data_IF_091713256463
#
_entry.id   IF_091713256463
#
_cell.length_a   1.000
_cell.length_b   1.000
_cell.length_c   1.000
_cell.angle_alpha   90.00
_cell.angle_beta   90.00
_cell.angle_gamma   90.00
#
_symmetry.space_group_name_H-M   'P 1'
#
loop_
_entity.id
_entity.type
_entity.pdbx_description
1 polymer ?
#
# COMPACT_ATOMS: atom_id res chain seq x y z
N UNK A 1 13.93 9.27 -5.26
CA UNK A 1 12.44 8.90 -4.23
C UNK A 1 13.31 8.01 -3.53
N UNK A 2 12.77 7.92 -2.52
CA UNK A 2 12.58 7.47 -0.96
C UNK A 2 11.41 6.51 -0.28
N UNK A 3 12.24 4.96 -0.85
CA UNK A 3 10.96 4.43 -0.23
C UNK A 3 11.26 3.11 0.75
N UNK A 4 10.26 3.58 1.93
CA UNK A 4 10.17 2.81 3.04
C UNK A 4 9.58 1.70 3.21
N UNK A 5 10.22 0.42 3.81
CA UNK A 5 9.85 -0.91 4.04
C UNK A 5 9.54 -1.71 5.27
N UNK A 6 8.77 -0.96 5.79
CA UNK A 6 8.71 -1.80 7.17
C UNK A 6 8.61 -3.19 7.32
N UNK A 7 9.16 -3.87 8.20
CA UNK A 7 9.52 -5.52 8.08
C UNK A 7 9.08 -6.15 9.27
N UNK A 8 8.78 -7.00 9.45
CA UNK A 8 8.62 -8.08 10.98
C UNK A 8 8.95 -9.46 10.52
N UNK A 9 9.85 -9.42 9.28
CA UNK A 9 10.57 -11.07 8.89
C UNK A 9 9.09 -11.72 8.87
N UNK A 10 8.22 -11.73 8.75
CA UNK A 10 7.02 -12.61 8.33
C UNK A 10 7.56 -13.15 6.70
N UNK A 11 6.93 -14.06 6.56
CA UNK A 11 6.98 -14.69 5.08
C UNK A 11 6.55 -13.70 4.18
N UNK A 12 5.21 -12.67 4.38
CA UNK A 12 4.63 -11.46 3.89
C UNK A 12 5.16 -10.17 3.67
N UNK A 13 6.18 -10.55 4.93
CA UNK A 13 7.27 -8.52 4.70
C UNK A 13 8.18 -8.73 3.54
N UNK A 14 8.49 -10.39 3.22
CA UNK A 14 9.86 -10.33 2.09
C UNK A 14 9.11 -10.48 1.10
N UNK A 15 7.80 -10.81 0.56
CA UNK A 15 6.93 -10.59 -0.51
C UNK A 15 6.93 -9.53 -0.67
N UNK A 16 6.51 -8.24 0.02
CA UNK A 16 6.74 -6.82 -0.41
C UNK A 16 8.14 -6.25 -0.37
N UNK A 17 9.19 -7.03 0.08
CA UNK A 17 10.65 -6.40 -0.34
C UNK A 17 11.06 -7.16 -1.59
N UNK A 18 10.79 -8.36 -1.76
CA UNK A 18 10.63 -8.66 -3.29
C UNK A 18 10.40 -7.63 -4.52
N UNK A 19 8.76 -7.18 -3.69
CA UNK A 19 8.26 -6.49 -4.69
C UNK A 19 8.47 -4.88 -5.03
N UNK A 20 9.05 -4.89 -3.74
CA UNK A 20 9.75 -3.20 -3.58
C UNK A 20 10.70 -2.97 -3.96
N UNK A 21 12.09 -3.92 -3.92
CA UNK A 21 13.09 -3.97 -4.70
C UNK A 21 12.93 -3.86 -6.17
N UNK A 22 12.22 -4.84 -6.89
CA UNK A 22 12.26 -4.66 -8.43
C UNK A 22 11.40 -3.03 -8.52
N UNK A 23 10.54 -2.65 -8.24
CA UNK A 23 9.78 -1.19 -8.08
C UNK A 23 11.10 -0.54 -7.93
N UNK A 24 11.87 -0.37 -6.74
CA UNK A 24 13.22 0.80 -6.77
C UNK A 24 14.20 0.32 -7.83
N UNK A 25 14.29 -0.83 -8.30
CA UNK A 25 15.22 -0.87 -9.48
C UNK A 25 15.14 -0.08 -10.64
N UNK A 26 13.41 -0.16 -11.09
CA UNK A 26 12.78 0.14 -11.98
C UNK A 26 13.25 2.13 -11.72
N UNK A 27 12.56 2.41 -10.68
CA UNK A 27 11.98 3.76 -10.26
C UNK A 27 13.68 4.27 -9.96
N UNK A 28 15.33 3.35 -10.05
CA UNK A 28 16.38 4.13 -9.51
C UNK A 28 16.28 4.82 -8.00
N UNK A 29 14.96 4.18 -7.25
CA UNK A 29 14.62 4.73 -5.68
C UNK A 29 15.59 3.84 -4.44
N UNK A 30 15.81 4.84 -3.83
CA UNK A 30 16.24 4.55 -2.09
C UNK A 30 15.42 3.78 -1.41
N UNK A 31 16.01 2.32 -1.36
CA UNK A 31 15.17 1.33 -0.14
C UNK A 31 15.63 1.65 1.49
N UNK A 32 14.79 2.13 2.45
CA UNK A 32 15.00 2.14 3.57
C UNK A 32 13.97 0.90 4.30
N UNK A 33 14.90 0.17 4.89
CA UNK A 33 14.15 -0.97 5.63
C UNK A 33 14.01 -0.38 6.97
N UNK A 34 12.71 -1.01 7.70
CA UNK A 34 12.74 -0.65 8.66
C UNK A 34 12.12 -1.60 9.80
N UNK A 35 12.40 -1.83 10.93
CA UNK A 35 12.15 -2.76 11.87
C UNK A 35 11.88 -2.11 13.08
N UNK A 36 10.41 -2.38 13.76
CA UNK A 36 10.10 -1.48 15.48
C UNK A 36 10.28 -2.66 16.07
N UNK A 37 10.72 -2.60 17.13
CA UNK A 37 10.99 -3.63 18.11
C UNK A 37 9.97 -2.99 19.40
N UNK A 38 9.23 -3.38 20.24
CA UNK A 38 8.71 -3.16 21.28
C UNK A 38 8.48 -4.11 21.70
N UNK A 39 8.30 -4.19 23.18
CA UNK A 39 7.89 -5.24 24.26
C UNK A 39 6.13 -4.56 24.25
N UNK A 40 5.33 -5.35 24.58
CA UNK A 40 4.17 -5.34 24.81
C UNK A 40 3.77 -5.65 26.33
N UNK A 41 3.92 -4.98 27.33
CA UNK A 41 4.09 -5.30 28.82
C UNK A 41 3.52 -4.37 29.69
N UNK A 42 2.89 -4.14 30.78
CA UNK A 42 2.35 -3.21 31.14
C UNK A 42 3.69 -2.18 32.07
N UNK A 43 3.08 -0.76 32.15
CA UNK A 43 3.98 0.13 32.20
C UNK A 43 5.19 -0.12 33.57
N UNK A 44 4.87 -0.52 34.17
CA UNK A 44 5.54 -1.65 35.26
C UNK A 44 6.69 -2.37 35.43
N UNK A 45 5.97 -3.46 33.85
CA UNK A 45 7.02 -4.19 34.44
C UNK A 45 7.87 -4.00 33.24
N UNK A 46 7.81 -3.12 32.51
CA UNK A 46 9.16 -2.27 31.27
C UNK A 46 10.38 -1.76 31.81
N UNK A 47 9.92 -1.23 33.28
CA UNK A 47 11.08 -0.72 34.04
C UNK A 47 11.84 -1.96 34.92
N UNK A 48 11.66 -2.88 34.33
CA UNK A 48 12.57 -3.89 35.21
C UNK A 48 13.59 -3.80 34.21
N UNK A 49 14.99 -4.39 34.96
CA UNK A 49 16.12 -4.71 34.30
C UNK A 49 16.41 -5.14 33.17
N UNK A 50 15.44 -6.91 33.53
CA UNK A 50 15.14 -7.74 32.69
C UNK A 50 14.83 -7.11 30.85
N UNK A 51 13.41 -6.34 30.76
CA UNK A 51 13.45 -6.20 29.83
C UNK A 51 14.27 -5.00 28.95
N UNK A 52 14.99 -4.33 29.56
CA UNK A 52 16.21 -4.22 28.50
C UNK A 52 17.14 -4.92 27.69
N UNK A 53 17.50 -6.20 28.58
CA UNK A 53 18.22 -7.22 28.48
C UNK A 53 17.65 -7.61 26.91
N UNK A 54 16.31 -8.12 27.10
CA UNK A 54 15.09 -8.72 26.18
C UNK A 54 15.73 -7.95 25.17
N UNK A 55 15.17 -6.22 25.29
CA UNK A 55 14.93 -5.41 24.01
C UNK A 55 16.21 -4.82 23.30
N UNK A 56 17.48 -5.48 24.12
CA UNK A 56 18.36 -5.54 23.00
C UNK A 56 18.82 -6.70 22.40
N UNK A 57 18.58 -7.87 22.76
CA UNK A 57 18.89 -9.25 22.11
C UNK A 57 17.95 -9.36 20.98
N UNK A 58 16.74 -8.86 21.19
CA UNK A 58 15.68 -8.25 20.12
C UNK A 58 16.41 -7.66 18.81
N UNK A 59 16.77 -6.54 18.99
CA UNK A 59 17.95 -5.72 18.62
C UNK A 59 19.10 -6.31 17.76
N UNK A 60 20.02 -6.88 19.01
CA UNK A 60 21.18 -7.46 17.98
C UNK A 60 20.23 -8.77 17.07
N UNK A 61 19.57 -9.17 17.21
CA UNK A 61 18.98 -10.67 16.36
C UNK A 61 18.41 -9.68 15.09
N UNK A 62 17.58 -8.59 15.24
CA UNK A 62 17.23 -8.02 13.81
C UNK A 62 17.62 -7.22 13.11
N UNK A 63 19.07 -6.93 13.60
CA UNK A 63 20.22 -6.09 13.19
C UNK A 63 20.69 -7.19 11.82
N UNK A 64 21.16 -9.09 12.51
CA UNK A 64 21.58 -9.88 11.33
C UNK A 64 20.78 -10.08 10.68
N UNK A 65 19.42 -10.31 10.65
CA UNK A 65 18.11 -10.48 9.70
C UNK A 65 18.23 -9.13 8.91
N UNK A 66 18.52 -8.00 9.32
CA UNK A 66 18.38 -7.21 8.39
C UNK A 66 19.57 -6.89 7.37
N UNK A 67 20.54 -7.05 7.92
CA UNK A 67 21.81 -6.58 7.51
C UNK A 67 22.13 -8.17 6.12
N UNK A 68 21.36 -9.56 6.14
CA UNK A 68 20.75 -10.23 5.44
C UNK A 68 20.00 -10.37 4.43
N UNK A 69 18.71 -9.54 4.71
CA UNK A 69 17.62 -8.66 3.59
C UNK A 69 18.42 -7.70 3.00
N UNK A 70 19.31 -7.23 3.53
CA UNK A 70 19.94 -5.87 2.72
C UNK A 70 20.52 -6.04 1.35
N UNK A 71 21.67 -7.17 2.07
CA UNK A 71 22.43 -8.05 1.08
C UNK A 71 21.06 -8.82 -0.29
N UNK A 72 20.66 -9.10 0.30
CA UNK A 72 19.71 -9.89 -0.90
C UNK A 72 19.18 -8.64 -1.78
N UNK A 73 18.72 -7.61 -1.12
CA UNK A 73 18.24 -7.05 -1.92
C UNK A 73 18.55 -6.14 -2.67
N UNK A 74 20.03 -5.67 -2.52
CA UNK A 74 21.38 -5.29 -2.65
C UNK A 74 21.70 -6.08 -4.54
N UNK A 75 21.79 -7.24 -3.89
CA UNK A 75 22.39 -8.37 -4.82
C UNK A 75 20.91 -8.95 -6.35
N UNK A 76 19.75 -8.48 -5.45
CA UNK A 76 18.58 -8.26 -6.66
C UNK A 76 19.05 -7.19 -7.76
N UNK A 77 18.78 -6.36 -7.04
CA UNK A 77 18.97 -5.01 -7.62
C UNK A 77 20.30 -4.56 -8.48
N UNK A 78 21.52 -5.57 -8.46
CA UNK A 78 22.46 -5.67 -8.70
C UNK A 78 23.50 -4.62 -8.71
N UNK A 79 22.72 -3.94 -7.41
CA UNK A 79 23.65 -2.89 -6.37
C UNK A 79 23.58 -1.87 -7.26
N UNK A 80 22.77 -1.57 -7.86
CA UNK A 80 22.13 -0.19 -8.65
C UNK A 80 21.40 0.69 -7.70
N UNK A 81 20.69 0.87 -6.42
CA UNK A 81 20.02 1.14 -6.02
C UNK A 81 20.47 1.58 -4.45
N UNK A 82 20.30 2.20 -3.67
CA UNK A 82 20.77 2.80 -2.40
C UNK A 82 20.13 1.57 -1.37
N UNK A 83 20.50 0.99 0.07
CA UNK A 83 19.85 0.40 0.31
C UNK A 83 20.53 0.25 1.48
N UNK A 84 19.06 0.73 3.12
CA UNK A 84 20.04 1.00 4.44
C UNK A 84 18.61 0.57 5.28
N UNK A 85 19.12 0.43 6.34
CA UNK A 85 18.20 -0.15 7.21
C UNK A 85 18.23 0.50 8.61
N UNK A 86 17.07 0.32 9.25
CA UNK A 86 16.74 1.39 10.68
C UNK A 86 15.93 0.26 11.69
N UNK A 87 16.63 0.27 12.79
CA UNK A 87 15.99 -0.19 13.78
C UNK A 87 15.04 0.89 14.83
N UNK A 88 14.14 0.75 15.04
CA UNK A 88 13.30 1.96 16.19
C UNK A 88 12.46 0.95 17.02
N UNK A 89 12.93 1.69 18.39
CA UNK A 89 11.90 1.35 19.68
C UNK A 89 10.68 2.19 19.49
N UNK A 90 9.88 1.25 19.44
CA UNK A 90 8.32 2.44 19.83
C UNK A 90 7.38 1.57 19.49
N UNK A 91 5.91 2.70 20.29
CA UNK A 91 4.52 1.83 19.97
C UNK A 91 3.93 2.50 19.87
N UNK A 92 2.72 2.78 19.40
CA UNK A 92 1.86 1.94 18.47
C UNK A 92 3.20 1.90 17.16
N UNK A 93 3.06 0.67 16.84
CA UNK A 93 4.38 0.43 15.30
C UNK A 93 3.76 1.69 14.32
N UNK A 94 2.30 1.48 14.09
CA UNK A 94 2.12 2.50 12.81
C UNK A 94 2.50 4.00 12.95
N UNK A 95 2.34 4.14 14.55
CA UNK A 95 2.77 5.80 14.70
C UNK A 95 4.41 5.87 14.78
N UNK A 96 5.03 4.53 14.97
CA UNK A 96 6.61 4.72 14.62
C UNK A 96 6.95 5.12 13.34
N UNK A 97 6.45 4.31 12.42
CA UNK A 97 6.32 4.37 10.80
C UNK A 97 6.02 5.44 10.18
N UNK A 98 4.85 5.75 10.67
CA UNK A 98 4.37 7.57 10.29
C UNK A 98 5.83 8.42 10.82
N UNK A 99 6.00 8.71 11.69
CA UNK A 99 7.18 9.52 12.61
C UNK A 99 8.67 9.37 11.78
N UNK A 100 8.58 8.03 11.48
CA UNK A 100 9.65 8.04 10.59
C UNK A 100 10.34 8.28 9.53
N UNK A 101 8.73 8.10 8.74
CA UNK A 101 8.55 8.56 7.31
C UNK A 101 8.79 10.15 7.04
N UNK A 102 7.61 10.48 7.92
CA UNK A 102 8.22 12.16 7.84
C UNK A 102 9.09 12.51 7.81
N UNK A 103 9.92 12.25 8.89
CA UNK A 103 11.19 12.65 9.29
C UNK A 103 12.36 12.69 8.67
N UNK A 104 12.58 11.60 7.58
CA UNK A 104 12.97 11.21 6.67
C UNK A 104 13.09 11.38 5.41
N UNK A 105 11.72 12.22 5.11
CA UNK A 105 11.55 12.98 3.77
C UNK A 105 11.09 11.58 2.83
N UNK A 106 10.30 10.44 3.26
CA UNK A 106 10.01 8.95 2.43
C UNK A 106 8.88 9.54 1.79
N UNK A 107 8.80 8.98 0.35
CA UNK A 107 7.67 9.53 -1.27
C UNK A 107 6.81 8.22 -1.12
N UNK A 108 7.40 6.99 -0.08
CA UNK A 108 6.45 5.91 -0.44
C UNK A 108 6.89 4.70 0.51
N UNK A 109 5.46 4.20 1.06
CA UNK A 109 5.76 3.17 1.97
C UNK A 109 5.19 2.22 1.17
N UNK A 110 6.19 0.71 1.81
CA UNK A 110 5.22 -0.61 0.94
C UNK A 110 5.57 -1.57 2.12
N UNK A 111 4.58 -1.91 2.14
CA UNK A 111 4.31 -3.15 2.95
C UNK A 111 3.71 -4.64 2.63
N UNK A 112 4.15 -5.11 3.79
CA UNK A 112 2.70 -6.43 3.08
C UNK A 112 1.58 -6.58 4.09
N UNK A 113 0.68 -7.05 3.22
CA UNK A 113 -1.18 -6.88 3.51
C UNK A 113 -1.23 -7.40 5.23
N UNK A 114 -0.45 -8.64 6.01
CA UNK A 114 -0.57 -9.24 6.68
C UNK A 114 0.96 -9.66 7.57
N UNK A 115 1.20 -9.45 8.50
CA UNK A 115 2.09 -9.08 9.48
C UNK A 115 2.24 -10.80 9.89
N UNK A 116 3.21 -10.98 11.26
CA UNK A 116 3.53 -12.20 11.59
C UNK A 116 2.45 -12.65 12.88
N UNK A 117 1.49 -12.34 12.89
CA UNK A 117 0.56 -12.45 13.84
C UNK A 117 -0.55 -13.87 13.28
N UNK A 118 -0.72 -13.77 11.73
CA UNK A 118 -0.92 -15.10 10.99
C UNK A 118 -2.79 -15.48 11.34
N UNK A 119 -3.29 -14.09 11.88
CA UNK A 119 -5.15 -14.40 11.42
C UNK A 119 -5.50 -14.71 10.40
N UNK A 120 -5.93 -16.05 10.25
CA UNK A 120 -6.26 -16.69 9.12
C UNK A 120 -7.59 -15.78 8.47
N UNK A 121 -8.40 -14.75 9.00
CA UNK A 121 -9.46 -14.45 8.52
C UNK A 121 -9.52 -12.94 8.41
N UNK A 122 -8.36 -12.23 8.75
CA UNK A 122 -7.85 -11.10 8.36
C UNK A 122 -7.32 -10.56 7.05
N UNK A 123 -7.99 -9.75 5.84
CA UNK A 123 -6.74 -9.69 4.65
C UNK A 123 -5.86 -8.47 4.65
N UNK A 124 -6.04 -7.43 5.43
CA UNK A 124 -5.45 -6.90 5.95
C UNK A 124 -4.70 -6.67 7.42
N UNK A 125 -3.17 -6.82 7.75
CA UNK A 125 -3.28 -7.24 9.11
C UNK A 125 -3.32 -5.75 9.78
N UNK A 126 -3.48 -5.97 11.26
CA UNK A 126 -3.59 -4.42 12.48
C UNK A 126 -2.75 -3.22 11.78
N UNK A 127 -1.64 -3.78 11.68
CA UNK A 127 -0.33 -2.70 11.22
C UNK A 127 -0.71 -2.01 10.32
N UNK A 128 -0.49 -3.03 8.69
CA UNK A 128 -1.02 -2.59 7.72
C UNK A 128 -2.26 -1.25 7.26
N UNK A 129 -3.33 -2.61 7.64
CA UNK A 129 -4.34 -1.16 7.98
C UNK A 129 -4.74 0.23 8.81
N UNK A 130 -3.75 0.23 9.86
CA UNK A 130 -3.29 1.37 10.49
C UNK A 130 -2.46 2.53 10.11
N UNK A 131 -1.49 1.91 9.38
CA UNK A 131 -0.82 2.56 8.44
C UNK A 131 -1.10 3.08 7.34
N UNK A 132 -2.10 2.76 6.60
CA UNK A 132 -2.94 2.78 4.96
C UNK A 132 -4.04 3.91 6.40
N UNK A 133 -4.73 4.03 7.33
CA UNK A 133 -5.84 5.08 7.73
C UNK A 133 -4.99 5.64 8.16
N UNK A 134 -3.66 6.36 8.77
CA UNK A 134 -3.20 7.51 9.66
C UNK A 134 -1.83 7.92 8.81
N UNK A 135 -1.14 7.14 7.84
CA UNK A 135 -0.24 7.91 6.39
C UNK A 135 -0.61 8.85 5.50
N UNK A 136 0.19 9.92 6.21
CA UNK A 136 -0.07 11.11 4.47
C UNK A 136 0.85 11.01 3.96
N UNK A 137 1.65 9.77 3.47
CA UNK A 137 2.83 9.37 2.70
C UNK A 137 1.62 8.40 1.82
N UNK A 138 1.79 8.06 0.31
CA UNK A 138 1.20 6.70 -0.74
C UNK A 138 1.10 5.29 0.03
N UNK A 139 0.56 4.45 0.54
CA UNK A 139 1.43 3.61 1.10
C UNK A 139 0.98 2.22 -0.29
N UNK A 140 1.88 1.15 -0.61
CA UNK A 140 1.52 0.03 -1.29
C UNK A 140 1.53 -1.23 -0.58
N UNK A 141 0.34 -1.53 -0.39
CA UNK A 141 -0.31 -2.98 0.77
C UNK A 141 -0.11 -3.95 -1.34
N UNK A 142 1.15 -5.18 -0.35
CA UNK A 142 1.29 -5.90 -0.89
C UNK A 142 0.89 -7.28 -0.58
N UNK A 143 -0.03 -7.94 -1.25
CA UNK A 143 -0.32 -9.26 -1.61
C UNK A 143 0.06 -10.64 -1.53
N UNK A 144 -0.04 -11.44 -0.59
CA UNK A 144 1.27 -12.76 -0.78
C UNK A 144 1.52 -13.07 -1.91
N UNK A 145 0.27 -12.82 -2.84
CA UNK A 145 0.91 -13.87 -4.19
C UNK A 145 0.86 -12.56 -5.43
N UNK A 146 1.25 -11.09 -4.99
CA UNK A 146 1.98 -9.98 -5.72
C UNK A 146 2.95 -10.63 -6.28
N UNK A 147 2.99 -9.89 -7.67
CA UNK A 147 4.09 -9.86 -8.29
C UNK A 147 4.60 -8.53 -9.14
N UNK A 148 5.49 -7.84 -8.86
CA UNK A 148 5.95 -6.78 -9.91
C UNK A 148 6.84 -7.11 -11.27
N UNK A 149 5.89 -6.91 -12.67
CA UNK A 149 6.59 -6.89 -13.67
C UNK A 149 6.43 -5.75 -14.17
N UNK A 150 5.61 -5.06 -14.55
CA UNK A 150 5.30 -3.54 -14.44
C UNK A 150 4.42 -3.06 -13.93
N UNK A 151 3.46 -1.35 -14.02
CA UNK A 151 2.41 -1.19 -13.85
C UNK A 151 1.62 -0.53 -14.92
N UNK A 152 1.09 -1.30 -15.99
CA UNK A 152 0.72 -0.62 -16.90
C UNK A 152 -0.94 -0.33 -16.42
N UNK A 153 -1.78 -1.09 -16.29
CA UNK A 153 -2.88 -0.85 -15.42
C UNK A 153 -3.10 -0.45 -14.40
N UNK A 154 -3.75 0.71 -13.78
CA UNK A 154 -3.73 1.44 -12.66
C UNK A 154 -5.88 1.63 -13.03
N UNK A 155 -6.10 0.88 -11.77
CA UNK A 155 -7.69 0.78 -11.57
C UNK A 155 -8.17 1.67 -10.43
N UNK A 156 -8.28 2.86 -10.24
CA UNK A 156 -8.72 3.55 -9.69
C UNK A 156 -10.34 3.82 -9.14
N UNK A 157 -10.26 2.69 -8.34
CA UNK A 157 -11.80 3.13 -7.73
C UNK A 157 -12.22 4.68 -6.46
N UNK A 158 -13.19 5.35 -7.00
CA UNK A 158 -13.49 6.33 -6.94
C UNK A 158 -15.05 6.68 -6.57
N UNK A 159 -14.81 7.50 -5.53
CA UNK A 159 -16.41 7.86 -5.29
C UNK A 159 -17.35 9.10 -5.81
N UNK A 160 -16.03 9.67 -6.94
CA UNK A 160 -16.15 10.54 -7.41
C UNK A 160 -16.25 12.50 -7.39
N UNK A 161 -16.19 12.15 -5.71
CA UNK A 161 -16.36 13.29 -5.04
C UNK A 161 -15.62 14.27 -5.34
N UNK A 162 -14.12 13.94 -5.30
CA UNK A 162 -13.12 14.94 -5.49
C UNK A 162 -12.19 14.51 -6.84
N UNK A 163 -12.36 13.45 -7.67
CA UNK A 163 -11.65 12.87 -8.52
C UNK A 163 -10.77 13.58 -9.57
N UNK A 164 -11.08 15.37 -9.76
CA UNK A 164 -10.29 16.23 -10.39
C UNK A 164 -9.17 16.57 -9.23
N UNK A 165 -9.19 16.33 -7.82
CA UNK A 165 -8.08 16.56 -6.95
C UNK A 165 -6.80 15.21 -7.02
N UNK A 166 -7.81 14.15 -7.04
CA UNK A 166 -7.26 13.16 -6.76
C UNK A 166 -6.55 12.62 -7.95
N UNK A 167 -7.20 13.00 -9.00
CA UNK A 167 -6.65 12.51 -10.15
C UNK A 167 -5.11 12.95 -10.79
N UNK A 168 -4.95 14.50 -10.14
CA UNK A 168 -3.81 14.91 -10.20
C UNK A 168 -2.43 13.84 -9.89
N UNK A 169 -2.29 13.78 -8.23
CA UNK A 169 -1.49 12.44 -8.12
C UNK A 169 -1.34 11.59 -8.31
N UNK A 170 -2.62 10.85 -8.89
CA UNK A 170 -2.06 9.40 -9.39
C UNK A 170 -1.85 9.75 -10.95
N UNK A 171 -2.09 10.55 -11.59
CA UNK A 171 -1.35 10.79 -12.93
C UNK A 171 -0.13 11.18 -12.90
N UNK A 172 0.86 12.14 -11.70
CA UNK A 172 2.02 11.94 -11.08
C UNK A 172 2.86 10.19 -11.48
N UNK A 173 2.19 9.56 -10.64
CA UNK A 173 2.36 8.01 -10.54
C UNK A 173 2.14 7.28 -11.69
N UNK A 174 1.16 7.32 -12.29
CA UNK A 174 0.95 6.60 -13.97
C UNK A 174 2.23 7.30 -14.60
N UNK A 175 2.51 8.42 -14.94
CA UNK A 175 3.67 8.83 -15.47
C UNK A 175 5.19 7.99 -15.16
N UNK A 176 5.35 7.55 -13.99
CA UNK A 176 6.57 6.91 -13.60
C UNK A 176 6.44 5.14 -14.16
N UNK A 177 5.56 5.04 -14.97
CA UNK A 177 5.54 3.48 -15.64
C UNK A 177 4.74 3.58 -16.89
N UNK A 178 4.69 4.91 -17.52
CA UNK A 178 3.50 5.15 -18.69
C UNK A 178 2.36 4.31 -18.64
N UNK A 179 1.49 4.13 -17.30
CA UNK A 179 0.22 3.43 -16.97
C UNK A 179 -0.98 3.95 -17.22
N UNK A 180 -1.58 3.30 -17.69
CA UNK A 180 -3.19 3.69 -17.75
C UNK A 180 -3.87 3.81 -16.95
N UNK A 181 -4.88 4.82 -16.90
CA UNK A 181 -5.40 4.75 -16.17
C UNK A 181 -7.04 5.09 -15.85
N UNK A 182 -7.76 3.45 -15.54
CA UNK A 182 -9.10 3.25 -15.61
C UNK A 182 -9.82 3.65 -14.10
N UNK A 183 -10.29 5.12 -14.43
CA UNK A 183 -11.52 5.28 -13.41
C UNK A 183 -12.85 4.41 -13.00
N UNK A 184 -12.84 3.78 -11.89
CA UNK A 184 -14.07 2.77 -11.59
C UNK A 184 -14.66 3.29 -10.90
N UNK A 185 -16.18 3.45 -11.06
CA UNK A 185 -17.13 4.26 -10.38
C UNK A 185 -18.08 3.44 -10.10
N UNK A 186 -18.63 3.12 -9.03
CA UNK A 186 -19.16 2.08 -8.53
C UNK A 186 -21.09 2.48 -8.06
N UNK A 187 -21.89 2.06 -8.64
CA UNK A 187 -23.38 2.75 -7.99
C UNK A 187 -24.00 1.97 -8.12
N UNK A 188 -25.20 1.82 -6.82
CA UNK A 188 -26.22 0.52 -6.96
C UNK A 188 -27.03 0.92 -8.31
N UNK A 189 -27.32 -0.62 -8.37
CA UNK A 189 -28.36 -0.40 -9.68
C UNK A 189 -29.65 0.77 -9.83
N UNK A 190 -30.00 0.43 -8.49
CA UNK A 190 -31.73 1.17 -8.25
C UNK A 190 -31.08 3.28 -8.76
N UNK A 191 -30.03 3.41 -8.13
CA UNK A 191 -29.53 4.77 -8.25
C UNK A 191 -29.91 5.69 -9.72
N UNK A 192 -30.64 6.69 -9.72
CA UNK A 192 -31.31 7.58 -10.27
C UNK A 192 -30.21 8.34 -10.95
N UNK A 193 -28.69 8.36 -10.42
CA UNK A 193 -27.79 9.40 -10.81
C UNK A 193 -27.40 8.74 -12.07
N UNK A 194 -27.48 9.56 -13.16
CA UNK A 194 -26.80 9.57 -14.53
C UNK A 194 -25.53 10.35 -14.76
N UNK A 195 -24.60 9.38 -15.04
CA UNK A 195 -23.12 9.89 -15.00
C UNK A 195 -22.79 9.84 -16.33
N UNK A 196 -22.52 10.87 -16.87
CA UNK A 196 -22.32 10.69 -18.23
C UNK A 196 -20.41 11.07 -18.35
N UNK A 197 -20.17 9.75 -18.13
CA UNK A 197 -18.98 8.80 -18.08
C UNK A 197 -17.70 9.68 -19.57
N UNK A 198 -18.38 9.45 -20.51
CA UNK A 198 -17.76 10.87 -21.58
C UNK A 198 -17.28 12.05 -21.66
N UNK A 199 -18.12 12.68 -21.00
CA UNK A 199 -17.78 14.20 -20.84
C UNK A 199 -16.93 14.48 -19.29
N UNK A 200 -17.08 13.62 -18.91
CA UNK A 200 -15.87 13.18 -17.16
C UNK A 200 -14.29 12.75 -17.74
N UNK A 201 -15.01 11.65 -18.58
CA UNK A 201 -12.85 11.47 -19.35
C UNK A 201 -12.67 12.58 -19.99
N UNK A 202 -13.42 13.09 -20.90
CA UNK A 202 -12.35 14.27 -21.80
C UNK A 202 -12.12 15.37 -20.82
N UNK A 203 -12.93 15.79 -19.99
CA UNK A 203 -12.54 16.83 -19.41
C UNK A 203 -11.39 16.74 -18.28
N UNK A 204 -11.11 15.20 -17.92
CA UNK A 204 -9.98 14.96 -17.44
C UNK A 204 -8.57 15.09 -18.38
N UNK A 205 -9.02 14.65 -19.72
CA UNK A 205 -7.85 13.75 -20.60
C UNK A 205 -7.55 15.86 -21.08
N UNK A 206 -8.60 16.45 -21.19
CA UNK A 206 -8.36 17.80 -21.97
C UNK A 206 -7.41 18.85 -20.41
N UNK A 207 -7.77 18.44 -19.34
CA UNK A 207 -7.26 19.45 -18.22
C UNK A 207 -6.29 18.91 -17.77
N UNK A 208 -5.61 17.80 -17.86
CA UNK A 208 -4.13 17.26 -17.49
C UNK A 208 -3.29 16.90 -18.33
N UNK A 209 -3.63 16.87 -19.95
CA UNK A 209 -2.92 16.76 -21.21
C UNK A 209 -2.48 15.59 -20.60
N UNK A 210 -3.31 14.33 -20.04
CA UNK A 210 -3.18 13.20 -20.31
C UNK A 210 -3.65 12.30 -20.67
N UNK A 211 -3.73 11.27 -21.73
CA UNK A 211 -4.85 10.81 -22.85
C UNK A 211 -4.84 9.31 -22.57
N UNK A 212 -4.06 9.22 -21.56
CA UNK A 212 -4.39 7.44 -20.55
C UNK A 212 -5.69 6.89 -19.66
N UNK A 213 -6.55 8.05 -19.79
CA UNK A 213 -7.70 7.74 -18.52
C UNK A 213 -8.64 6.89 -19.43
N UNK A 214 -9.48 6.17 -18.88
CA UNK A 214 -11.11 5.59 -19.05
C UNK A 214 -11.59 6.06 -17.89
N UNK A 215 -12.70 5.91 -17.62
CA UNK A 215 -14.33 6.19 -17.15
C UNK A 215 -15.11 5.19 -16.87
N UNK A 216 -15.12 4.20 -16.48
CA UNK A 216 -15.90 2.77 -16.54
C UNK A 216 -17.24 3.34 -14.78
N UNK A 217 -18.05 3.01 -15.30
CA UNK A 217 -19.31 2.93 -14.00
C UNK A 217 -19.84 1.99 -14.57
N UNK A 218 -19.92 1.10 -12.98
CA UNK A 218 -20.57 -0.45 -12.81
C UNK A 218 -21.49 -0.25 -12.28
N UNK A 219 -22.39 -0.92 -12.34
CA UNK A 219 -23.68 -1.30 -11.78
C UNK A 219 -23.79 -2.09 -10.84
N UNK A 220 -23.60 -2.57 -9.73
CA UNK A 220 -23.35 -3.45 -8.59
C UNK A 220 -23.95 -2.67 -7.32
N UNK A 221 -24.29 -3.54 -6.09
CA UNK A 221 -24.58 -3.57 -4.99
C UNK A 221 -23.51 -3.53 -4.43
N UNK A 222 -22.31 -4.65 -5.01
CA UNK A 222 -21.34 -4.91 -3.93
C UNK A 222 -20.14 -4.70 -4.92
N UNK A 223 -19.69 -3.82 -3.89
CA UNK A 223 -18.48 -2.87 -4.40
C UNK A 223 -17.19 -3.78 -4.31
N UNK A 224 -17.21 -4.57 -3.67
CA UNK A 224 -15.89 -5.68 -3.61
C UNK A 224 -15.81 -6.41 -5.06
N UNK A 225 -17.00 -7.23 -5.18
CA UNK A 225 -17.00 -7.64 -6.43
C UNK A 225 -17.07 -7.26 -7.96
N UNK A 226 -17.80 -5.65 -7.89
CA UNK A 226 -17.28 -4.82 -8.88
C UNK A 226 -16.54 -4.73 -9.89
N UNK A 227 -15.38 -4.42 -8.13
CA UNK A 227 -14.13 -4.06 -8.37
C UNK A 227 -13.08 -5.21 -9.23
N UNK A 228 -13.34 -6.10 -8.07
CA UNK A 228 -12.76 -7.84 -8.62
C UNK A 228 -12.69 -8.28 -10.39
N UNK A 229 -14.18 -8.15 -10.76
CA UNK A 229 -14.96 -8.32 -12.16
C UNK A 229 -14.03 -7.36 -13.42
N UNK A 230 -13.69 -5.92 -12.79
CA UNK A 230 -12.97 -4.97 -13.49
C UNK A 230 -12.11 -4.94 -13.67
N UNK A 231 -10.83 -5.49 -12.21
CA UNK A 231 -10.03 -5.50 -12.38
C UNK A 231 -8.93 -6.57 -12.96
N UNK A 232 -10.07 -8.05 -13.19
CA UNK A 232 -9.77 -9.17 -14.40
C UNK A 232 -10.03 -8.89 -15.64
N UNK A 233 -11.29 -7.91 -15.84
CA UNK A 233 -11.41 -7.60 -17.34
C UNK A 233 -10.07 -6.46 -18.10
N UNK A 234 -9.67 -5.55 -17.12
CA UNK A 234 -8.61 -4.52 -18.10
C UNK A 234 -7.31 -5.25 -17.33
N UNK A 235 -7.30 -6.41 -16.61
CA UNK A 235 -5.66 -7.03 -16.16
C UNK A 235 -5.18 -5.98 -15.38
N UNK A 236 -5.78 -5.35 -14.59
CA UNK A 236 -4.89 -4.43 -13.71
C UNK A 236 -3.86 -4.95 -13.12
N UNK A 237 -2.71 -3.94 -13.02
CA UNK A 237 -1.78 -3.95 -12.54
C UNK A 237 -1.56 -3.76 -10.97
N UNK A 238 -2.22 -2.99 -10.19
CA UNK A 238 -2.37 -1.72 -9.55
C UNK A 238 -3.86 -1.07 -9.19
N UNK A 239 -4.85 -1.56 -7.88
CA UNK A 239 -5.33 -0.54 -7.96
C UNK A 239 -4.97 0.00 -6.51
N UNK A 240 -5.93 1.65 -7.05
CA UNK A 240 -5.64 2.80 -6.34
C UNK A 240 -7.05 3.18 -5.55
N UNK A 241 -6.80 4.08 -4.84
CA UNK A 241 -7.73 4.22 -3.57
C UNK A 241 -7.50 5.55 -2.90
N UNK A 242 -8.11 6.67 -2.80
CA UNK A 242 -8.51 7.41 -2.14
C UNK A 242 -9.47 7.46 -0.74
N UNK A 243 -8.21 7.41 0.56
CA UNK A 243 -8.84 6.76 1.74
C UNK A 243 -8.88 8.71 2.35
N UNK A 244 -10.33 8.63 2.71
CA UNK A 244 -11.31 9.73 3.91
C UNK A 244 -10.98 9.74 5.50
N UNK A 245 -11.60 8.29 5.21
CA UNK A 245 -11.89 7.97 6.92
C UNK A 245 -11.72 6.24 6.74
N UNK A 246 -11.31 5.40 8.11
CA UNK A 246 -11.29 4.09 7.85
C UNK A 246 -12.57 3.21 7.37
N UNK A 247 -13.81 4.21 7.49
CA UNK A 247 -14.56 3.14 7.35
C UNK A 247 -15.11 2.82 5.92
N UNK A 248 -14.18 3.45 4.86
CA UNK A 248 -13.78 3.12 3.50
C UNK A 248 -13.41 2.12 3.18
N UNK A 249 -12.72 2.16 3.85
CA UNK A 249 -11.54 0.74 3.81
C UNK A 249 -12.36 -0.46 4.44
N UNK A 250 -12.69 0.13 5.81
CA UNK A 250 -14.02 -1.16 6.59
C UNK A 250 -14.90 -1.79 5.96
N UNK A 251 -15.15 -0.60 4.71
CA UNK A 251 -16.73 -1.62 3.78
C UNK A 251 -16.34 -2.57 3.25
N UNK A 252 -14.63 -1.96 2.43
CA UNK A 252 -13.85 -2.26 1.18
C UNK A 252 -13.25 -3.85 2.01
N UNK A 253 -12.63 -3.76 3.05
CA UNK A 253 -12.54 -4.94 3.68
C UNK A 253 -12.59 -5.62 4.61
N UNK A 254 -14.35 -5.41 4.97
CA UNK A 254 -14.86 -5.32 6.65
C UNK A 254 -16.06 -6.71 6.59
N UNK A 255 -16.09 -7.08 5.53
CA UNK A 255 -17.93 -8.03 6.01
C UNK A 255 -18.06 -9.38 5.11
N UNK A 256 -17.12 -9.79 3.98
CA UNK A 256 -17.15 -11.18 3.55
C UNK A 256 -15.97 -11.99 3.04
N UNK A 257 -15.63 -12.92 3.98
CA UNK A 257 -14.57 -13.52 4.17
C UNK A 257 -14.20 -14.64 2.87
N UNK A 258 -15.14 -14.82 2.09
CA UNK A 258 -15.41 -16.11 0.84
C UNK A 258 -14.90 -15.11 -0.66
N UNK A 259 -15.37 -14.09 -1.01
CA UNK A 259 -15.09 -12.92 -1.81
C UNK A 259 -13.97 -12.39 -1.81
N UNK A 260 -13.19 -11.91 -0.65
CA UNK A 260 -12.34 -11.53 0.04
C UNK A 260 -10.69 -12.00 -0.75
N UNK A 261 -10.99 -12.74 -0.47
CA UNK A 261 -9.82 -13.94 -1.49
C UNK A 261 -8.98 -13.60 -2.64
N UNK A 262 -10.01 -13.71 -3.59
CA UNK A 262 -9.34 -13.59 -5.40
C UNK A 262 -8.93 -12.15 -4.99
N UNK A 263 -9.56 -10.81 -5.26
CA UNK A 263 -8.67 -9.54 -5.37
C UNK A 263 -7.60 -9.26 -4.12
N UNK A 264 -7.58 -10.01 -2.87
CA UNK A 264 -6.27 -9.57 -2.35
C UNK A 264 -4.83 -10.18 -2.40
N UNK A 265 -5.19 -11.41 -2.99
CA UNK A 265 -3.77 -12.26 -3.22
C UNK A 265 -2.93 -11.86 -4.00
N UNK A 266 -3.52 -10.96 -4.93
CA UNK A 266 -2.66 -10.85 -6.55
C UNK A 266 -2.19 -9.44 -6.53
N UNK A 267 -3.24 -9.02 -6.80
CA UNK A 267 -3.25 -6.99 -7.13
C UNK A 267 -2.69 -6.12 -5.85
N UNK A 268 -1.84 -5.76 -5.92
CA UNK A 268 -1.31 -4.37 -5.13
C UNK A 268 -2.58 -3.22 -4.64
N UNK A 269 -2.51 -2.98 -3.50
CA UNK A 269 -3.43 -1.60 -3.22
C UNK A 269 -2.43 -0.43 -2.67
N UNK A 270 -2.20 0.22 -4.07
CA UNK A 270 -1.83 1.90 -3.83
C UNK A 270 -3.75 2.99 -2.97
N UNK A 271 -3.12 3.50 -1.49
CA UNK A 271 -3.38 4.15 -0.72
C UNK A 271 -2.74 5.31 -1.02
N UNK A 272 -3.59 6.04 -1.00
CA UNK A 272 -3.53 7.73 -0.91
C UNK A 272 -4.63 8.48 -0.30
N UNK A 273 -3.87 9.24 1.03
CA UNK A 273 -4.53 9.99 1.84
C UNK A 273 -5.30 11.27 1.10
N UNK A 274 -6.30 11.38 1.27
CA UNK A 274 -6.64 12.76 0.16
C UNK A 274 -6.82 13.83 1.38
N UNK A 275 -6.12 14.61 0.82
CA UNK A 275 -5.93 16.25 1.11
C UNK A 275 -7.21 16.98 0.74
N UNK A 276 -7.51 17.29 2.10
CA UNK A 276 -8.92 18.10 2.28
C UNK A 276 -8.79 19.50 1.48
#
# INVERSE_FOLDING_TARGET
>A
MKILLPTDFSKLSKVAVVYATKLANKLNAEIILLHVVFIDAPPRAQAALKTNQILDAMIDNAKQDLEYITNEVKQEAGNKIDVSFKIVKGYPVEDVIETFAHNNAIDLVIMGTKGASGLIKVLIGSNATAVIGNSNIPVIAVPEHARFNNIKHIVYASDMLAVNKEIKTLIQFAQLFDSFIHILHIVSPNSKKKIDKLKIQNNLISKYNFPHISVHVSLNDDIVEAIDEYIADVKADLVAMFTHKPTFFEKLFGKSVTREMAFHSWIPLLAIKKKL
#
